data_IF_667277251788
#
_entry.id   IF_667277251788
#
_cell.length_a   1.000
_cell.length_b   1.000
_cell.length_c   1.000
_cell.angle_alpha   90.00
_cell.angle_beta   90.00
_cell.angle_gamma   90.00
#
_symmetry.space_group_name_H-M   'P 1'
#
loop_
_entity.id
_entity.type
_entity.pdbx_description
1 polymer ?
#
# COMPACT_ATOMS: atom_id res chain seq x y z
N UNK A 1 -8.34 -30.84 -11.56
CA UNK A 1 -7.01 -29.92 -11.82
C UNK A 1 -7.37 -28.45 -12.26
N UNK A 2 -8.24 -28.76 -13.59
CA UNK A 2 -8.83 -26.98 -14.28
C UNK A 2 -9.62 -26.60 -12.81
N UNK A 3 -10.88 -27.29 -12.04
CA UNK A 3 -10.91 -26.19 -11.06
C UNK A 3 -9.77 -25.72 -10.06
N UNK A 4 -8.88 -26.12 -10.14
CA UNK A 4 -7.59 -25.70 -8.92
C UNK A 4 -6.65 -24.60 -9.71
N UNK A 5 -6.62 -24.35 -10.76
CA UNK A 5 -6.12 -23.24 -11.28
C UNK A 5 -7.33 -22.23 -11.38
N UNK A 6 -8.60 -22.62 -11.47
CA UNK A 6 -9.30 -21.31 -11.44
C UNK A 6 -10.04 -21.03 -10.13
N UNK A 7 -9.44 -21.33 -9.09
CA UNK A 7 -9.41 -21.15 -7.59
C UNK A 7 -8.73 -20.62 -7.38
N UNK A 8 -7.18 -20.50 -7.86
CA UNK A 8 -5.80 -20.15 -7.49
C UNK A 8 -5.75 -18.41 -8.17
N UNK A 9 -6.54 -18.06 -9.46
CA UNK A 9 -6.82 -17.41 -10.08
C UNK A 9 -7.86 -16.38 -9.64
N UNK A 10 -8.90 -16.70 -9.04
CA UNK A 10 -9.66 -15.76 -8.33
C UNK A 10 -8.93 -15.10 -7.32
N UNK A 11 -8.07 -16.25 -6.78
CA UNK A 11 -7.65 -15.89 -5.56
C UNK A 11 -6.36 -14.92 -5.38
N UNK A 12 -5.57 -14.63 -6.68
CA UNK A 12 -4.85 -13.83 -7.05
C UNK A 12 -5.79 -12.69 -7.03
N UNK A 13 -6.81 -12.40 -8.37
CA UNK A 13 -7.77 -11.37 -8.67
C UNK A 13 -8.20 -10.95 -7.41
N UNK A 14 -8.39 -11.37 -5.89
CA UNK A 14 -9.03 -11.07 -4.69
C UNK A 14 -7.56 -10.28 -3.97
N UNK A 15 -6.60 -10.87 -4.01
CA UNK A 15 -5.38 -10.27 -3.65
C UNK A 15 -4.77 -8.95 -3.76
N UNK A 16 -4.81 -9.34 -5.47
CA UNK A 16 -4.43 -7.83 -6.61
C UNK A 16 -5.01 -6.70 -5.97
N UNK A 17 -6.94 -6.70 -5.74
CA UNK A 17 -7.41 -6.04 -5.26
C UNK A 17 -7.34 -5.29 -3.59
N UNK A 18 -7.34 -6.19 -3.13
CA UNK A 18 -6.71 -6.07 -1.53
C UNK A 18 -5.32 -5.38 -1.63
N UNK A 19 -4.42 -5.72 -2.44
CA UNK A 19 -3.61 -5.22 -2.32
C UNK A 19 -3.64 -3.27 -3.23
N UNK A 20 -4.49 -3.35 -3.76
CA UNK A 20 -5.09 -1.94 -4.49
C UNK A 20 -5.58 -0.66 -3.51
N UNK A 21 -6.18 -1.85 -3.10
CA UNK A 21 -6.90 -1.01 -1.94
C UNK A 21 -6.31 -0.37 -0.56
N UNK A 22 -5.31 -1.05 -0.26
CA UNK A 22 -4.75 -1.00 1.05
C UNK A 22 -3.54 0.38 0.46
N UNK A 23 -2.74 -0.05 -0.69
CA UNK A 23 -2.23 1.02 -1.88
C UNK A 23 -3.47 2.43 -1.24
N UNK A 24 -3.85 2.14 -1.90
CA UNK A 24 -5.31 3.83 -2.01
C UNK A 24 -5.42 4.23 -0.47
N UNK A 25 -5.68 3.31 0.44
CA UNK A 25 -5.74 3.79 2.05
C UNK A 25 -3.88 4.80 2.21
N UNK A 26 -2.98 3.64 1.83
CA UNK A 26 -2.23 4.14 2.24
C UNK A 26 -1.72 5.50 2.09
N UNK A 27 -1.69 5.87 0.73
CA UNK A 27 -1.44 7.14 -0.15
C UNK A 27 -2.30 8.29 0.75
N UNK A 28 -3.60 7.91 0.93
CA UNK A 28 -4.81 9.10 1.49
C UNK A 28 -4.38 9.43 2.70
N UNK A 29 -3.87 8.71 3.51
CA UNK A 29 -3.40 8.63 4.88
C UNK A 29 -1.88 9.29 4.81
N UNK A 30 -0.76 8.97 4.07
CA UNK A 30 0.35 9.65 3.62
C UNK A 30 -0.17 11.34 3.41
N UNK A 31 -1.47 11.55 2.65
CA UNK A 31 -1.51 12.38 2.00
C UNK A 31 -2.22 14.09 3.52
N UNK A 32 -3.33 12.93 4.63
CA UNK A 32 -3.52 13.23 5.30
C UNK A 32 -2.12 13.87 6.63
N UNK A 33 -1.48 12.87 6.39
CA UNK A 33 -0.05 13.45 7.69
C UNK A 33 0.38 14.91 6.90
N UNK A 34 1.09 14.54 5.12
CA UNK A 34 1.81 15.90 5.28
C UNK A 34 0.57 17.10 5.13
N UNK A 35 -0.46 17.08 5.05
CA UNK A 35 -1.50 18.05 5.50
C UNK A 35 -1.44 18.96 7.13
N UNK A 36 -1.09 17.71 7.83
CA UNK A 36 -0.72 18.27 9.17
C UNK A 36 0.60 18.46 9.65
N UNK A 37 1.67 18.15 8.79
CA UNK A 37 2.78 18.63 8.70
C UNK A 37 3.10 20.40 8.32
N UNK A 38 2.15 20.89 7.18
CA UNK A 38 2.09 21.78 6.41
C UNK A 38 1.44 22.89 7.39
N UNK A 39 0.37 22.55 8.33
CA UNK A 39 -0.50 23.26 9.03
C UNK A 39 0.64 23.53 10.31
N UNK A 40 1.26 22.91 10.93
CA UNK A 40 2.43 22.43 11.95
C UNK A 40 3.08 24.06 11.91
N UNK A 41 3.90 23.82 10.60
CA UNK A 41 4.96 24.88 9.85
C UNK A 41 4.08 26.10 10.00
N UNK A 42 3.21 25.90 9.47
CA UNK A 42 2.45 27.51 8.97
C UNK A 42 1.99 28.29 10.23
N UNK A 43 1.50 27.36 11.43
CA UNK A 43 0.95 27.87 12.57
C UNK A 43 2.09 28.13 13.50
N UNK A 44 3.22 27.69 13.73
CA UNK A 44 4.57 27.75 14.12
C UNK A 44 5.36 28.92 13.15
N UNK A 45 5.59 29.32 12.12
CA UNK A 45 5.83 30.26 11.31
C UNK A 45 4.53 31.96 12.24
N UNK A 46 3.76 31.61 12.03
CA UNK A 46 2.58 32.43 12.90
C UNK A 46 2.75 32.84 14.22
N UNK A 47 3.30 31.48 14.51
CA UNK A 47 3.62 31.85 16.38
C UNK A 47 4.92 32.88 16.59
N UNK A 48 5.97 32.40 15.68
CA UNK A 48 7.06 33.13 15.87
C UNK A 48 7.11 34.25 15.04
N UNK A 49 6.44 35.11 14.04
CA UNK A 49 6.47 36.18 13.32
C UNK A 49 5.20 36.89 14.28
N UNK A 50 4.74 36.33 15.34
CA UNK A 50 3.76 37.67 16.22
C UNK A 50 4.67 37.98 17.51
N UNK A 51 5.35 39.49 17.18
CA UNK A 51 5.94 39.77 18.84
C UNK A 51 5.67 41.30 19.02
N UNK A 52 5.38 41.24 20.26
CA UNK A 52 5.43 42.62 20.84
C UNK A 52 6.26 43.42 20.71
N UNK A 53 5.81 44.54 20.07
CA UNK A 53 6.91 45.59 19.51
C UNK A 53 6.79 46.61 20.67
N UNK A 54 7.87 47.00 20.91
CA UNK A 54 8.04 48.41 21.39
C UNK A 54 7.26 49.38 21.17
N UNK A 55 6.67 49.55 22.09
CA UNK A 55 5.40 51.00 22.19
C UNK A 55 3.95 50.52 22.20
N UNK A 56 3.93 49.14 22.26
CA UNK A 56 2.01 48.42 22.88
C UNK A 56 1.63 48.72 23.55
N UNK A 57 0.57 49.22 23.70
CA UNK A 57 -0.12 49.43 24.97
C UNK A 57 -0.97 48.35 25.68
N UNK A 58 -1.03 47.81 26.94
CA UNK A 58 -0.93 47.00 27.81
C UNK A 58 -2.42 46.09 27.64
N UNK A 59 -3.43 46.67 26.73
CA UNK A 59 -4.68 46.06 26.02
C UNK A 59 -3.94 44.79 24.83
N UNK A 60 -3.26 45.71 24.00
CA UNK A 60 -2.20 44.71 22.82
C UNK A 60 -1.36 43.75 23.08
N UNK A 61 -0.73 44.06 24.04
CA UNK A 61 0.11 42.84 25.02
C UNK A 61 -0.75 41.85 25.32
N UNK A 62 -1.75 41.88 26.28
CA UNK A 62 -3.03 41.09 26.52
C UNK A 62 -3.39 40.60 25.69
N UNK A 63 -3.49 40.84 24.39
CA UNK A 63 -4.43 40.03 23.02
C UNK A 63 -3.50 39.34 22.52
N UNK A 64 -2.40 39.65 22.67
CA UNK A 64 -1.25 38.72 21.59
C UNK A 64 -0.71 37.81 22.97
N UNK A 65 -0.57 38.17 24.02
CA UNK A 65 -0.38 36.47 24.82
C UNK A 65 -1.40 35.98 24.45
N UNK A 66 -2.81 35.87 24.86
CA UNK A 66 -3.92 35.48 24.18
C UNK A 66 -3.32 34.49 23.46
N UNK A 67 -3.52 35.11 22.37
CA UNK A 67 -3.04 35.02 21.00
C UNK A 67 -2.04 33.98 20.48
N UNK A 68 -1.13 33.85 21.25
CA UNK A 68 -0.07 33.25 21.51
C UNK A 68 -0.56 31.97 22.19
N UNK A 69 -0.69 31.65 22.86
CA UNK A 69 -1.23 30.74 24.10
C UNK A 69 -2.63 30.02 23.39
N UNK A 70 -3.47 30.30 22.08
CA UNK A 70 -4.31 29.70 21.36
C UNK A 70 -3.25 28.95 20.10
N UNK A 71 -2.50 29.50 19.76
CA UNK A 71 -2.03 29.01 18.67
C UNK A 71 -0.91 28.16 19.45
N UNK A 72 -0.39 28.23 20.72
CA UNK A 72 0.38 27.27 20.78
C UNK A 72 -0.50 25.54 21.07
N UNK A 73 -1.52 25.88 21.78
CA UNK A 73 -2.44 24.90 21.88
C UNK A 73 -2.78 24.03 20.84
N UNK A 74 -3.49 25.17 19.88
CA UNK A 74 -3.67 24.15 18.17
C UNK A 74 -2.38 23.44 17.79
N UNK A 75 -1.06 24.01 17.98
CA UNK A 75 0.14 23.47 17.55
C UNK A 75 0.16 22.04 18.20
N UNK A 76 -0.36 21.92 19.27
CA UNK A 76 0.18 20.83 20.18
C UNK A 76 -0.89 20.42 19.95
N UNK A 77 -2.09 20.25 19.37
CA UNK A 77 -3.18 19.45 19.27
C UNK A 77 -3.15 18.69 17.58
N UNK A 78 -2.59 19.83 16.51
CA UNK A 78 -1.99 19.21 15.28
C UNK A 78 -1.09 18.29 15.30
N UNK A 79 0.06 18.64 16.12
CA UNK A 79 0.86 17.30 16.95
C UNK A 79 0.59 15.74 17.47
N UNK A 80 -0.44 15.95 17.79
CA UNK A 80 -1.12 14.94 18.43
C UNK A 80 -1.92 14.33 17.17
N UNK A 81 -2.71 14.85 16.80
CA UNK A 81 -3.34 14.79 15.70
C UNK A 81 -2.62 14.07 14.16
N UNK A 82 -0.97 14.33 13.70
CA UNK A 82 -0.14 14.31 13.47
C UNK A 82 0.22 12.78 14.16
N UNK A 83 0.64 12.74 15.46
CA UNK A 83 1.32 11.17 15.47
C UNK A 83 0.21 9.95 15.81
N UNK A 84 -1.15 10.09 15.93
CA UNK A 84 -1.82 9.41 15.57
C UNK A 84 -1.79 8.92 14.22
N UNK A 85 -2.07 10.09 13.27
CA UNK A 85 -2.57 9.42 11.53
C UNK A 85 -1.00 8.66 11.03
N UNK A 86 0.29 9.08 11.48
CA UNK A 86 1.50 8.60 11.23
C UNK A 86 1.45 7.08 11.99
N UNK A 87 0.74 6.97 12.59
CA UNK A 87 0.86 5.50 13.43
C UNK A 87 -0.11 4.71 12.70
N UNK A 88 -1.14 5.00 11.95
CA UNK A 88 -1.89 4.57 11.22
C UNK A 88 -1.73 4.43 9.98
N UNK A 89 -0.30 5.30 9.53
CA UNK A 89 0.01 5.18 8.25
C UNK A 89 1.11 4.26 8.36
N UNK A 90 1.93 4.10 9.29
CA UNK A 90 2.72 2.72 9.58
C UNK A 90 2.37 1.34 9.71
N UNK A 91 0.69 1.41 10.41
CA UNK A 91 -0.28 0.47 10.78
C UNK A 91 -0.58 -0.50 9.26
N UNK A 92 -0.78 0.39 8.22
CA UNK A 92 -1.20 0.74 6.69
C UNK A 92 -0.23 0.04 5.68
N UNK A 93 1.18 0.96 6.20
CA UNK A 93 1.96 0.03 5.06
C UNK A 93 2.68 -1.20 6.07
N UNK A 94 2.79 -1.22 6.94
CA UNK A 94 2.99 -2.82 7.34
C UNK A 94 1.77 -3.87 6.94
N UNK A 95 0.11 -3.86 6.76
CA UNK A 95 -0.29 -4.89 6.43
C UNK A 95 -0.53 -4.60 4.83
N UNK A 96 -0.01 -3.82 4.24
CA UNK A 96 0.23 -3.27 2.66
C UNK A 96 1.43 -4.66 2.55
N UNK A 97 2.83 -4.47 2.95
CA UNK A 97 3.70 -5.73 2.93
C UNK A 97 3.29 -7.21 2.96
N UNK A 98 2.45 -7.02 4.34
CA UNK A 98 1.95 -8.74 4.58
C UNK A 98 0.88 -9.24 3.40
N UNK A 99 0.05 -8.14 2.51
CA UNK A 99 -0.77 -8.59 1.75
C UNK A 99 0.26 -8.81 -0.04
N UNK A 100 0.92 -7.58 0.34
CA UNK A 100 1.91 -7.59 -1.14
C UNK A 100 2.41 -9.30 -1.00
N UNK A 101 3.35 -9.58 0.21
CA UNK A 101 3.88 -11.24 0.14
C UNK A 101 2.93 -12.13 0.15
N UNK A 102 1.47 -11.79 0.31
CA UNK A 102 0.10 -13.27 0.02
C UNK A 102 0.19 -13.31 -1.08
N UNK A 103 -0.16 -11.91 -1.89
CA UNK A 103 -0.21 -11.83 -3.49
C UNK A 103 0.84 -12.90 -4.05
N UNK A 104 2.11 -12.35 -4.08
CA UNK A 104 3.22 -13.07 -4.25
C UNK A 104 3.21 -14.03 -4.54
N UNK A 105 3.03 -15.01 -2.98
CA UNK A 105 2.92 -16.33 -2.65
C UNK A 105 1.84 -17.05 -3.93
N UNK A 106 0.96 -16.48 -3.59
CA UNK A 106 0.02 -16.70 -4.98
C UNK A 106 0.26 -16.97 -6.48
N UNK A 107 0.73 -16.09 -6.64
CA UNK A 107 1.46 -15.81 -8.17
C UNK A 107 2.15 -17.12 -8.09
N UNK A 108 3.09 -17.49 -7.45
CA UNK A 108 4.42 -18.47 -7.46
C UNK A 108 3.49 -19.39 -7.52
N UNK A 109 2.66 -20.23 -6.96
CA UNK A 109 2.01 -21.13 -6.59
C UNK A 109 0.97 -21.72 -7.97
N UNK A 110 0.53 -20.16 -8.25
CA UNK A 110 -0.24 -20.37 -9.75
C UNK A 110 0.60 -21.26 -10.96
N UNK A 111 1.67 -20.26 -11.06
CA UNK A 111 2.91 -20.76 -11.87
C UNK A 111 3.47 -21.60 -11.88
N UNK A 112 3.75 -22.23 -10.71
CA UNK A 112 4.21 -23.84 -10.37
C UNK A 112 3.16 -24.43 -11.07
N UNK A 113 2.03 -24.41 -10.73
CA UNK A 113 0.55 -25.49 -11.41
C UNK A 113 0.36 -25.26 -12.83
N UNK A 114 0.57 -24.36 -12.91
CA UNK A 114 0.47 -24.25 -14.82
C UNK A 114 1.82 -24.82 -15.58
N UNK A 115 3.02 -24.72 -14.60
CA UNK A 115 4.24 -25.42 -15.24
C UNK A 115 4.07 -26.75 -15.52
N UNK A 116 3.80 -27.46 -14.51
CA UNK A 116 3.51 -28.96 -14.06
C UNK A 116 2.36 -29.56 -15.01
N UNK A 117 1.08 -28.62 -15.34
CA UNK A 117 0.31 -29.12 -16.57
C UNK A 117 0.34 -29.22 -17.78
N UNK A 118 1.53 -28.00 -17.95
CA UNK A 118 2.39 -27.49 -19.13
C UNK A 118 3.36 -28.97 -19.61
N UNK A 119 4.13 -29.74 -18.74
CA UNK A 119 4.85 -30.55 -18.57
C UNK A 119 4.33 -31.82 -18.95
N UNK A 120 2.91 -32.31 -18.10
CA UNK A 120 2.67 -33.14 -18.45
C UNK A 120 1.35 -33.86 -19.65
N UNK A 121 1.16 -32.26 -20.06
CA UNK A 121 0.69 -32.04 -21.64
C UNK A 121 1.69 -32.87 -22.52
N UNK A 122 2.57 -32.23 -22.27
CA UNK A 122 3.67 -32.20 -23.54
C UNK A 122 4.44 -33.87 -23.47
N UNK A 123 4.31 -34.17 -22.37
CA UNK A 123 4.56 -35.59 -22.17
C UNK A 123 4.04 -36.48 -22.85
N UNK A 124 2.27 -36.44 -22.78
CA UNK A 124 1.04 -36.69 -23.43
C UNK A 124 1.65 -36.67 -25.17
N UNK A 125 1.61 -35.92 -25.28
CA UNK A 125 2.01 -35.26 -26.99
C UNK A 125 2.81 -35.94 -27.27
N UNK A 126 4.05 -36.19 -26.61
CA UNK A 126 5.41 -36.82 -27.39
C UNK A 126 5.27 -38.38 -27.45
N UNK A 127 4.51 -38.73 -26.37
CA UNK A 127 3.95 -40.38 -26.43
C UNK A 127 3.33 -40.62 -27.68
N UNK A 128 2.56 -39.79 -28.08
CA UNK A 128 1.41 -39.48 -29.14
C UNK A 128 2.04 -39.72 -30.13
N UNK A 129 2.72 -38.70 -30.41
CA UNK A 129 4.21 -38.78 -31.61
C UNK A 129 4.79 -39.37 -31.81
N UNK A 130 5.17 -39.82 -30.61
CA UNK A 130 6.11 -41.57 -30.54
C UNK A 130 5.78 -42.94 -31.44
N UNK A 131 4.23 -43.03 -31.06
CA UNK A 131 3.50 -43.78 -31.43
C UNK A 131 2.49 -43.97 -32.72
N UNK A 132 2.77 -42.42 -33.24
CA UNK A 132 2.19 -42.37 -34.54
C UNK A 132 3.88 -42.80 -35.41
N UNK A 133 5.03 -41.94 -34.75
CA UNK A 133 6.29 -42.75 -35.68
C UNK A 133 6.60 -44.18 -35.87
N UNK A 134 6.49 -44.60 -34.69
CA UNK A 134 6.39 -46.14 -34.63
C UNK A 134 6.11 -46.88 -35.72
N UNK A 135 4.21 -46.55 -35.59
CA UNK A 135 3.51 -47.06 -36.48
C UNK A 135 3.78 -46.61 -38.37
N UNK A 136 4.10 -45.13 -38.50
CA UNK A 136 4.32 -44.59 -39.50
C UNK A 136 5.34 -45.75 -40.04
N UNK A 137 6.90 -46.02 -39.27
CA UNK A 137 7.79 -46.45 -39.62
C UNK A 137 7.83 -48.42 -39.85
N UNK A 138 6.73 -48.87 -38.98
CA UNK A 138 6.11 -50.13 -39.34
C UNK A 138 5.58 -50.10 -40.62
N UNK A 139 4.94 -49.38 -40.92
CA UNK A 139 4.28 -49.36 -42.40
C UNK A 139 5.19 -49.29 -43.48
N UNK A 140 5.93 -48.56 -43.28
CA UNK A 140 7.17 -48.29 -44.61
C UNK A 140 7.70 -49.29 -44.67
N UNK A 141 8.36 -50.38 -44.51
CA UNK A 141 8.85 -51.61 -44.49
C UNK A 141 7.83 -52.13 -44.93
#
# INVERSE_FOLDING_TARGET
>A
MDQTIKTLQLLKQMRNRSVSELTGQLSQQKQLCQRYQNNIDALTSLNEGSQIQSGDTAALMHNQSHYKTHLRHLINWQQQEFAMADKQAQTLQTNLVKEACREKTVELVLEDQQAEIATEQERQQQKITDAMSTQCWLRGR
#
